data_IF_397494429801
#
_entry.id   IF_397494429801
#
_cell.length_a   1.000
_cell.length_b   1.000
_cell.length_c   1.000
_cell.angle_alpha   90.00
_cell.angle_beta   90.00
_cell.angle_gamma   90.00
#
_symmetry.space_group_name_H-M   'P 1'
#
loop_
_entity.id
_entity.type
_entity.pdbx_description
1 polymer ?
#
# COMPACT_ATOMS: atom_id res chain seq x y z
N UNK A 1 10.97 10.99 -18.92
CA UNK A 1 10.11 10.03 -17.56
C UNK A 1 9.39 9.22 -18.08
N UNK A 2 9.13 8.29 -17.13
CA UNK A 2 8.63 6.97 -17.90
C UNK A 2 7.68 7.06 -16.92
N UNK A 3 6.31 6.59 -17.84
CA UNK A 3 5.17 6.83 -17.13
C UNK A 3 4.80 5.44 -16.09
N UNK A 4 4.53 5.86 -15.27
CA UNK A 4 3.85 4.66 -14.46
C UNK A 4 2.75 4.06 -14.51
N UNK A 5 2.41 3.32 -15.21
CA UNK A 5 1.03 2.59 -15.27
C UNK A 5 0.94 1.88 -14.03
N UNK A 6 -0.75 2.04 -13.72
CA UNK A 6 -1.26 1.53 -12.87
C UNK A 6 -2.89 0.53 -13.03
N UNK A 7 -2.79 -0.49 -12.79
CA UNK A 7 -3.98 -1.89 -12.99
C UNK A 7 -4.91 -2.01 -12.15
N UNK A 8 -4.61 -1.90 -11.16
CA UNK A 8 -5.37 -2.75 -10.40
C UNK A 8 -6.51 -2.21 -10.23
N UNK A 9 -7.90 -2.69 -9.24
CA UNK A 9 -8.87 -1.65 -8.80
C UNK A 9 -9.13 -0.69 -7.94
N UNK A 10 -7.85 -0.01 -7.60
CA UNK A 10 -7.28 1.11 -6.79
C UNK A 10 -6.48 1.74 -7.88
N UNK A 11 -6.38 1.55 -8.72
CA UNK A 11 -5.50 2.66 -9.71
C UNK A 11 -6.00 4.09 -10.03
N UNK A 12 -7.31 4.33 -10.45
CA UNK A 12 -7.75 5.43 -10.56
C UNK A 12 -7.49 6.26 -9.11
N UNK A 13 -7.71 5.79 -7.86
CA UNK A 13 -7.58 6.51 -6.82
C UNK A 13 -6.47 6.29 -6.36
N UNK A 14 -4.86 5.62 -6.89
CA UNK A 14 -3.68 6.50 -7.09
C UNK A 14 -3.19 6.99 -7.68
N UNK A 15 -3.76 7.15 -8.77
CA UNK A 15 -2.89 8.53 -9.57
C UNK A 15 -4.26 9.63 -8.97
N UNK A 16 -5.65 9.70 -8.18
CA UNK A 16 -5.49 10.75 -7.67
C UNK A 16 -4.47 11.35 -6.96
N UNK A 17 -4.33 10.32 -5.99
CA UNK A 17 -3.68 10.78 -4.53
C UNK A 17 -1.93 11.38 -5.36
N UNK A 18 -1.72 11.03 -6.16
CA UNK A 18 -0.15 11.20 -6.59
C UNK A 18 -0.54 12.51 -7.45
N UNK A 19 -1.48 12.89 -8.28
CA UNK A 19 -1.44 13.78 -9.14
C UNK A 19 -2.31 15.02 -7.77
N UNK A 20 -2.66 15.10 -6.46
CA UNK A 20 -2.89 15.64 -5.23
C UNK A 20 -1.37 15.89 -4.96
N UNK A 21 -0.51 14.78 -4.66
CA UNK A 21 0.48 15.19 -3.65
C UNK A 21 1.20 16.18 -4.99
N UNK A 22 1.63 15.85 -5.78
CA UNK A 22 2.56 16.52 -7.05
C UNK A 22 1.82 18.01 -7.14
N UNK A 23 0.66 18.38 -6.97
CA UNK A 23 -0.14 19.96 -7.11
C UNK A 23 -0.24 20.55 -5.54
N UNK A 24 0.32 19.26 -4.98
CA UNK A 24 0.94 20.18 -3.55
C UNK A 24 2.82 20.84 -3.79
N UNK A 25 3.18 20.69 -4.72
CA UNK A 25 4.83 20.99 -4.64
C UNK A 25 5.72 19.98 -4.17
N UNK A 26 5.04 18.70 -3.90
CA UNK A 26 6.02 17.84 -3.61
C UNK A 26 6.40 17.22 -4.72
N UNK A 27 8.11 17.04 -5.08
CA UNK A 27 8.83 16.28 -5.98
C UNK A 27 7.93 14.32 -5.66
N UNK A 28 7.46 13.99 -5.59
CA UNK A 28 6.43 12.94 -5.42
C UNK A 28 6.72 11.36 -6.15
N UNK A 29 7.78 11.59 -7.43
CA UNK A 29 8.07 10.56 -8.74
C UNK A 29 8.75 9.20 -7.44
N UNK A 30 9.40 9.32 -6.60
CA UNK A 30 9.80 7.94 -5.74
C UNK A 30 8.81 7.93 -5.22
N UNK A 31 7.74 8.24 -4.41
CA UNK A 31 7.02 7.63 -3.74
C UNK A 31 5.61 6.80 -4.76
N UNK A 32 5.52 7.47 -5.52
CA UNK A 32 4.89 7.15 -6.99
C UNK A 32 5.30 5.61 -7.39
N UNK A 33 7.02 5.30 -7.60
CA UNK A 33 6.88 4.19 -8.05
C UNK A 33 6.88 3.08 -6.77
N UNK A 34 7.10 3.72 -5.14
CA UNK A 34 6.75 3.21 -4.06
C UNK A 34 5.37 1.84 -4.61
N UNK A 35 4.51 3.45 -4.67
CA UNK A 35 2.97 2.88 -4.86
C UNK A 35 2.50 1.78 -6.31
N UNK A 36 3.45 1.60 -7.26
CA UNK A 36 3.38 0.82 -8.73
C UNK A 36 3.64 -0.88 -7.97
N UNK A 37 4.67 -0.62 -6.90
CA UNK A 37 4.80 -2.04 -6.35
C UNK A 37 3.60 -2.61 -5.93
N UNK A 38 2.97 -1.49 -4.85
CA UNK A 38 1.61 -2.20 -4.22
C UNK A 38 0.74 -2.46 -5.45
N UNK A 39 0.45 -1.28 -6.17
CA UNK A 39 -0.87 -1.77 -7.38
C UNK A 39 -0.37 -2.66 -8.00
N UNK A 40 0.94 -3.23 -8.11
CA UNK A 40 1.20 -4.70 -8.62
C UNK A 40 0.67 -5.58 -8.28
N UNK A 41 1.12 -5.63 -7.12
CA UNK A 41 0.85 -7.16 -5.89
C UNK A 41 -0.76 -6.82 -6.19
N UNK A 42 -1.73 -5.87 -6.05
CA UNK A 42 -2.77 -5.99 -5.74
C UNK A 42 -3.30 -6.82 -6.95
N UNK A 43 -3.01 -6.37 -7.99
CA UNK A 43 -3.20 -7.03 -9.55
C UNK A 43 -3.13 -8.61 -9.37
N UNK A 44 -1.44 -8.90 -8.67
CA UNK A 44 -1.46 -10.25 -8.60
C UNK A 44 -1.96 -10.79 -7.57
N UNK A 45 -2.32 -10.65 -6.61
CA UNK A 45 -3.81 -10.55 -5.62
C UNK A 45 -5.13 -11.28 -5.97
N UNK A 46 -5.64 -10.43 -7.52
CA UNK A 46 -6.82 -10.82 -8.00
C UNK A 46 -7.46 -9.27 -7.22
N UNK A 47 -6.93 -8.81 -6.72
CA UNK A 47 -7.64 -7.27 -5.62
C UNK A 47 -9.15 -7.04 -6.50
N UNK A 48 -10.10 -7.11 -6.39
CA UNK A 48 -11.24 -5.83 -7.26
C UNK A 48 -12.12 -5.33 -5.94
N UNK A 49 -11.47 -5.48 -5.03
CA UNK A 49 -12.62 -4.46 -3.82
C UNK A 49 -12.11 -3.14 -3.92
N UNK A 50 -13.31 -2.05 -3.83
CA UNK A 50 -12.80 -0.42 -3.66
C UNK A 50 -12.84 0.06 -2.30
N UNK A 51 -12.37 -0.83 -1.68
CA UNK A 51 -11.33 -0.46 -0.25
C UNK A 51 -10.70 -1.20 0.35
N UNK A 52 -9.47 -1.17 0.51
CA UNK A 52 -8.63 -1.72 1.62
C UNK A 52 -8.98 -1.98 2.72
N UNK A 53 -8.32 -3.97 3.18
CA UNK A 53 -8.81 -4.51 3.85
C UNK A 53 -8.10 -4.95 4.68
N UNK A 54 -7.76 -5.36 6.57
CA UNK A 54 -6.63 -5.70 7.00
C UNK A 54 -6.16 -6.79 6.17
N UNK A 55 -6.50 -8.06 5.47
CA UNK A 55 -6.02 -9.20 5.18
C UNK A 55 -4.99 -9.04 3.74
N UNK A 56 -5.29 -7.92 2.95
CA UNK A 56 -4.62 -7.33 2.18
C UNK A 56 -3.79 -6.76 2.35
N UNK A 57 -4.07 -5.87 3.62
CA UNK A 57 -2.79 -5.18 4.05
C UNK A 57 -1.37 -5.84 4.46
N UNK A 58 -2.11 -6.93 5.30
CA UNK A 58 -1.09 -7.93 6.18
C UNK A 58 -0.16 -9.04 5.18
N UNK A 59 -1.24 -9.08 3.72
CA UNK A 59 -0.48 -9.84 2.82
C UNK A 59 0.73 -9.17 1.98
N UNK A 60 0.47 -7.93 2.11
CA UNK A 60 1.41 -6.86 1.59
C UNK A 60 2.86 -7.00 2.27
N UNK A 61 2.50 -6.80 3.90
CA UNK A 61 3.49 -6.20 4.75
C UNK A 61 4.79 -7.99 4.72
N UNK A 62 3.69 -8.77 4.36
CA UNK A 62 4.82 -10.37 4.45
C UNK A 62 5.79 -10.51 3.01
N UNK A 63 4.91 -9.59 2.02
CA UNK A 63 6.26 -9.89 0.81
C UNK A 63 6.72 -8.98 0.67
N UNK A 64 6.96 -7.96 1.75
CA UNK A 64 7.99 -7.02 2.86
C UNK A 64 9.27 -7.39 3.60
N UNK A 65 8.69 -8.50 3.98
CA UNK A 65 9.59 -8.81 4.72
C UNK A 65 10.93 -9.24 4.85
N UNK A 66 11.59 -9.77 3.60
CA UNK A 66 12.64 -10.17 3.03
C UNK A 66 13.41 -8.55 2.41
N UNK A 67 12.74 -7.38 2.70
CA UNK A 67 13.37 -5.96 2.88
C UNK A 67 14.36 -6.03 3.60
N UNK A 68 15.11 -4.78 3.82
CA UNK A 68 15.91 -3.68 4.78
C UNK A 68 14.81 -3.11 5.25
N UNK A 69 14.96 -3.11 6.73
CA UNK A 69 14.03 -2.00 7.57
C UNK A 69 13.52 -0.77 7.19
N UNK A 70 14.50 -0.30 6.64
CA UNK A 70 14.28 1.33 6.07
C UNK A 70 13.57 1.53 4.68
N UNK A 71 13.72 0.00 3.91
CA UNK A 71 12.75 -0.12 2.79
C UNK A 71 11.46 -0.34 2.75
N UNK A 72 11.41 -1.24 4.15
CA UNK A 72 10.08 -1.70 4.96
C UNK A 72 9.21 -0.22 4.82
N UNK A 73 10.01 0.36 5.49
CA UNK A 73 9.07 1.62 6.53
C UNK A 73 8.51 2.43 5.27
N UNK A 74 9.19 2.87 4.38
CA UNK A 74 9.35 3.69 3.40
C UNK A 74 7.98 3.16 2.54
N UNK A 75 8.05 2.43 2.20
CA UNK A 75 6.75 1.16 1.40
C UNK A 75 5.26 1.33 2.28
N UNK A 76 5.94 0.96 3.42
CA UNK A 76 4.63 1.10 4.86
C UNK A 76 4.12 2.26 4.43
N UNK A 77 4.84 3.07 4.89
CA UNK A 77 4.48 4.77 4.70
C UNK A 77 4.16 5.50 3.99
N UNK A 78 4.04 4.81 2.07
CA UNK A 78 3.09 5.55 1.23
C UNK A 78 2.01 4.82 0.96
N UNK A 79 1.96 3.69 1.29
CA UNK A 79 0.58 2.67 1.87
C UNK A 79 -0.52 3.03 2.38
N UNK A 80 0.30 3.59 3.83
CA UNK A 80 0.04 4.22 4.54
C UNK A 80 -1.06 5.51 4.58
N UNK A 81 -0.33 6.05 3.70
CA UNK A 81 -0.58 7.46 3.22
C UNK A 81 -2.27 7.50 1.92
N UNK A 82 -1.68 6.46 1.02
CA UNK A 82 -2.37 6.16 0.44
C UNK A 82 -3.65 5.98 1.29
N UNK A 83 -4.18 4.67 2.14
CA UNK A 83 -5.22 4.47 3.07
C UNK A 83 -6.08 5.76 4.07
N UNK A 84 -5.34 6.36 4.04
CA UNK A 84 -5.93 7.35 4.86
C UNK A 84 -6.08 8.45 3.89
N UNK A 85 -5.82 8.60 2.18
CA UNK A 85 -6.53 9.20 1.53
C UNK A 85 -7.58 8.91 0.92
N UNK A 86 -8.11 7.46 1.05
CA UNK A 86 -9.03 6.18 0.39
C UNK A 86 -10.30 6.15 1.61
N UNK A 87 -9.67 6.28 3.02
CA UNK A 87 -10.59 6.62 3.93
C UNK A 87 -11.63 7.77 3.65
N UNK A 88 -11.18 9.00 3.11
CA UNK A 88 -11.90 10.07 2.97
C UNK A 88 -12.98 10.09 2.29
N UNK A 89 -12.97 8.92 1.07
CA UNK A 89 -13.95 8.92 0.19
C UNK A 89 -14.51 6.95 0.19
N UNK A 90 -14.26 5.90 1.63
CA UNK A 90 -15.25 4.86 1.36
C UNK A 90 -14.64 4.72 3.42
N UNK A 91 -15.43 5.26 4.00
CA UNK A 91 -15.15 4.94 5.69
C UNK A 91 -14.96 4.02 5.88
N UNK A 92 -15.02 2.36 4.98
CA UNK A 92 -14.61 1.06 5.38
C UNK A 92 -13.06 0.81 4.88
N UNK A 93 -12.59 1.91 4.47
CA UNK A 93 -11.03 1.38 4.24
C UNK A 93 -10.03 1.74 5.56
N UNK A 94 -9.74 -0.21 5.46
CA UNK A 94 -8.57 0.13 6.18
C UNK A 94 -7.38 0.84 6.45
N UNK A 95 -7.17 1.83 7.47
CA UNK A 95 -5.70 1.86 7.44
C UNK A 95 -4.74 1.50 8.46
N UNK A 96 -3.51 0.79 8.01
CA UNK A 96 -2.83 -0.18 8.78
C UNK A 96 -1.95 1.11 9.64
N UNK A 97 -1.97 0.63 11.20
CA UNK A 97 -1.00 1.48 12.09
C UNK A 97 0.42 0.76 12.33
N UNK A 98 1.55 1.65 12.34
CA UNK A 98 2.69 1.28 12.60
C UNK A 98 2.90 0.12 13.83
N UNK A 99 2.39 0.20 14.79
CA UNK A 99 1.82 -0.73 15.14
C UNK A 99 1.97 -2.02 15.28
N UNK A 100 1.36 -2.37 14.44
CA UNK A 100 1.12 -3.63 13.81
C UNK A 100 2.16 -4.48 12.88
N UNK A 101 3.24 -3.88 12.96
CA UNK A 101 4.38 -4.68 12.20
C UNK A 101 5.64 -5.24 13.44
N UNK A 102 5.55 -4.57 14.41
CA UNK A 102 5.93 -4.83 15.73
C UNK A 102 5.44 -5.75 16.36
N UNK A 103 4.16 -6.24 16.02
CA UNK A 103 3.25 -7.39 16.79
C UNK A 103 2.30 -7.48 15.59
N UNK A 104 2.98 -8.78 14.94
CA UNK A 104 2.30 -9.38 13.75
C UNK A 104 0.39 -10.23 14.70
N UNK A 105 -0.18 -9.92 13.74
CA UNK A 105 -1.58 -10.41 14.32
C UNK A 105 -1.33 -12.23 14.63
N UNK A 106 -2.44 -12.69 15.66
CA UNK A 106 -1.82 -13.76 16.04
C UNK A 106 -2.71 -15.00 15.01
N UNK A 107 -3.00 -14.74 14.00
CA UNK A 107 -3.47 -15.39 12.71
C UNK A 107 -2.27 -15.83 12.19
N UNK A 108 -0.90 -14.76 11.61
CA UNK A 108 -0.22 -15.17 11.23
C UNK A 108 1.54 -15.75 11.94
N UNK A 109 1.09 -15.82 12.99
CA UNK A 109 2.08 -16.99 13.75
C UNK A 109 1.64 -18.95 13.25
N UNK A 110 0.51 -18.92 12.50
CA UNK A 110 -0.32 -20.05 12.62
C UNK A 110 0.48 -20.51 11.40
N UNK A 111 1.49 -19.75 10.39
CA UNK A 111 2.07 -20.06 9.53
C UNK A 111 3.25 -19.76 9.25
N UNK A 112 4.35 -20.18 9.67
CA UNK A 112 5.71 -20.03 9.53
C UNK A 112 6.13 -20.06 7.92
N UNK A 113 6.87 -19.32 7.63
CA UNK A 113 6.96 -19.21 6.04
C UNK A 113 8.55 -20.73 5.95
N UNK A 114 8.42 -21.76 4.94
CA UNK A 114 8.82 -23.30 4.85
C UNK A 114 10.49 -22.50 4.76
#
# INVERSE_FOLDING_TARGET
>A
MRTLEFHSALAPQIRNFISLRQLSGTDYQSQALLLSYFDRFLVEEKFEASCITPQITDRYLLTLSHLAPRVQSNRFCVVQQLCRYLLRHDPLTYVPCHRSWNNPPLWSLKFPPS
#
